data_IF_082581640991
#
_entry.id   IF_082581640991
#
_cell.length_a   1.000
_cell.length_b   1.000
_cell.length_c   1.000
_cell.angle_alpha   90.00
_cell.angle_beta   90.00
_cell.angle_gamma   90.00
#
_symmetry.space_group_name_H-M   'P 1'
#
loop_
_entity.id
_entity.type
_entity.pdbx_description
1 polymer ?
#
# COMPACT_ATOMS: atom_id res chain seq x y z
N UNK A 1 -5.44 -37.49 29.92
CA UNK A 1 -4.37 -36.53 28.92
C UNK A 1 -4.53 -36.19 27.60
N UNK A 2 -4.19 -34.46 27.95
CA UNK A 2 -4.20 -33.22 27.41
C UNK A 2 -3.29 -33.13 26.10
N UNK A 3 -4.13 -33.54 24.66
CA UNK A 3 -3.12 -33.35 23.97
C UNK A 3 -2.78 -31.92 23.70
N UNK A 4 -1.82 -31.37 23.80
CA UNK A 4 -1.06 -30.39 23.09
C UNK A 4 -1.24 -30.03 21.89
N UNK A 5 -2.18 -28.56 21.79
CA UNK A 5 -2.95 -28.32 20.49
C UNK A 5 -1.25 -28.03 19.75
N UNK A 6 -0.49 -28.38 18.99
CA UNK A 6 0.87 -28.50 18.12
C UNK A 6 0.95 -27.02 17.79
N UNK A 7 2.12 -26.59 18.21
CA UNK A 7 2.76 -25.10 17.77
C UNK A 7 2.76 -25.03 15.96
N UNK A 8 2.74 -26.08 15.18
CA UNK A 8 1.88 -26.02 13.68
C UNK A 8 0.73 -24.92 13.09
N UNK A 9 -0.35 -25.13 14.24
CA UNK A 9 -1.74 -24.60 14.73
C UNK A 9 -1.59 -23.23 14.57
N UNK A 10 -0.91 -22.79 15.98
CA UNK A 10 -0.54 -21.48 16.01
C UNK A 10 0.56 -20.77 14.91
N UNK A 11 0.94 -21.23 14.15
CA UNK A 11 1.89 -20.96 13.03
C UNK A 11 1.24 -20.07 12.52
N UNK A 12 0.40 -21.22 11.38
CA UNK A 12 -0.43 -21.12 10.30
C UNK A 12 -1.68 -20.28 10.53
N UNK A 13 -2.28 -19.58 11.87
CA UNK A 13 -3.16 -18.73 12.57
C UNK A 13 -2.51 -17.36 12.44
N UNK A 14 -1.21 -17.53 12.97
CA UNK A 14 -0.62 -16.40 12.59
C UNK A 14 -0.15 -15.83 11.08
N UNK A 15 0.04 -16.72 10.05
CA UNK A 15 0.41 -16.14 8.76
C UNK A 15 -0.34 -15.63 8.24
N UNK A 16 -1.32 -16.52 8.25
CA UNK A 16 -3.27 -16.03 7.86
C UNK A 16 -3.59 -14.66 8.36
N UNK A 17 -3.52 -14.34 9.48
CA UNK A 17 -3.83 -13.17 9.89
C UNK A 17 -2.64 -11.89 9.23
N UNK A 18 -1.34 -12.15 9.39
CA UNK A 18 -0.61 -11.50 8.32
C UNK A 18 -1.02 -10.89 6.83
N UNK A 19 -1.21 -12.06 6.67
CA UNK A 19 -1.82 -11.95 5.50
C UNK A 19 -3.09 -10.99 5.01
N UNK A 20 -3.91 -10.93 5.98
CA UNK A 20 -4.87 -10.43 6.09
C UNK A 20 -4.71 -9.27 5.96
N UNK A 21 -3.75 -8.66 6.94
CA UNK A 21 -2.99 -7.45 7.71
C UNK A 21 -2.30 -6.73 6.18
N UNK A 22 -1.47 -7.79 5.67
CA UNK A 22 -1.02 -6.94 4.56
C UNK A 22 -1.86 -7.02 3.20
N UNK A 23 -3.00 -7.16 2.95
CA UNK A 23 -3.24 -7.47 2.11
C UNK A 23 -4.60 -6.18 2.24
N UNK A 24 -4.92 -5.61 3.35
CA UNK A 24 -5.39 -4.46 3.48
C UNK A 24 -4.68 -3.20 3.86
N UNK A 25 -3.43 -3.73 4.27
CA UNK A 25 -2.63 -2.46 3.57
C UNK A 25 -2.45 -2.04 2.37
N UNK A 26 -2.22 -3.37 0.92
CA UNK A 26 -1.87 -2.75 -0.37
C UNK A 26 -3.14 -2.32 -0.69
N UNK A 27 -4.61 -2.42 -0.16
CA UNK A 27 -5.42 -1.84 -0.75
C UNK A 27 -5.75 -0.11 -0.28
N UNK A 28 -5.37 -0.21 1.32
CA UNK A 28 -5.56 1.56 1.64
C UNK A 28 -4.55 1.99 1.05
N UNK A 29 -3.49 1.62 0.62
CA UNK A 29 -2.12 2.65 -0.12
C UNK A 29 -2.45 2.49 -1.67
N UNK A 30 -3.55 1.61 -2.18
CA UNK A 30 -3.94 1.63 -3.57
C UNK A 30 -5.16 2.74 -3.44
N UNK A 31 -5.84 2.80 -2.44
CA UNK A 31 -7.02 4.03 -2.07
C UNK A 31 -6.56 5.29 -2.02
N UNK A 32 -5.72 5.41 -1.06
CA UNK A 32 -4.69 6.78 -1.04
C UNK A 32 -3.91 7.42 -2.62
N UNK A 33 -3.37 6.25 -3.31
CA UNK A 33 -2.62 6.94 -4.84
C UNK A 33 -4.22 6.97 -5.91
N UNK A 34 -4.94 6.57 -5.74
CA UNK A 34 -6.01 7.08 -6.45
C UNK A 34 -6.48 8.28 -6.22
N UNK A 35 -6.96 8.58 -5.03
CA UNK A 35 -7.15 10.04 -4.18
C UNK A 35 -6.45 10.86 -4.75
N UNK A 36 -4.94 11.04 -4.42
CA UNK A 36 -3.82 11.56 -4.88
C UNK A 36 -3.76 11.97 -6.19
N UNK A 37 -3.77 10.88 -6.84
CA UNK A 37 -3.53 11.22 -8.45
C UNK A 37 -5.02 11.70 -8.90
N UNK A 38 -6.04 11.73 -8.62
CA UNK A 38 -7.02 12.72 -8.66
C UNK A 38 -6.85 14.40 -8.48
N UNK A 39 -6.39 14.17 -7.12
CA UNK A 39 -6.63 15.71 -6.37
C UNK A 39 -5.51 16.27 -7.41
N UNK A 40 -4.65 15.61 -8.03
CA UNK A 40 -3.59 16.60 -8.38
C UNK A 40 -4.21 16.70 -10.01
N UNK A 41 -4.68 15.94 -10.51
CA UNK A 41 -5.85 16.11 -11.57
C UNK A 41 -6.95 17.78 -11.59
N UNK A 42 -7.35 17.85 -10.57
CA UNK A 42 -7.64 18.67 -9.44
C UNK A 42 -7.21 20.19 -9.70
N UNK A 43 -5.91 19.95 -9.30
CA UNK A 43 -4.79 21.30 -8.57
C UNK A 43 -4.92 21.58 -9.96
N UNK A 44 -3.77 20.45 -11.22
CA UNK A 44 -3.41 21.17 -12.32
C UNK A 44 -4.41 21.75 -12.86
N UNK A 45 -5.36 21.38 -12.99
CA UNK A 45 -6.54 22.30 -13.93
C UNK A 45 -7.27 23.55 -13.17
N UNK A 46 -7.05 23.60 -11.46
CA UNK A 46 -7.12 24.91 -11.50
C UNK A 46 -6.24 26.06 -11.30
N UNK A 47 -4.80 25.27 -11.38
CA UNK A 47 -3.77 26.29 -11.73
C UNK A 47 -3.63 26.74 -13.43
N UNK A 48 -4.44 26.33 -14.20
CA UNK A 48 -3.95 27.05 -15.67
C UNK A 48 -5.02 28.04 -15.87
N UNK A 49 -5.94 28.56 -15.08
CA UNK A 49 -6.25 29.92 -14.31
C UNK A 49 -5.66 30.37 -13.88
N UNK A 50 -4.49 29.68 -12.80
CA UNK A 50 -3.98 30.68 -11.68
C UNK A 50 -3.47 31.91 -12.20
N UNK A 51 -2.83 33.06 -11.17
CA UNK A 51 -2.42 33.87 -11.59
C UNK A 51 -1.14 34.33 -10.87
N UNK A 52 -0.65 33.24 -10.47
CA UNK A 52 0.43 32.30 -9.90
C UNK A 52 1.33 31.18 -10.00
N UNK A 53 1.68 30.83 -11.44
CA UNK A 53 2.23 29.84 -11.71
C UNK A 53 3.32 29.55 -11.37
N UNK A 54 3.95 29.98 -10.45
CA UNK A 54 5.22 29.31 -9.63
C UNK A 54 4.71 28.68 -8.32
N UNK A 55 3.66 29.16 -7.89
CA UNK A 55 3.38 28.62 -6.84
C UNK A 55 2.28 27.19 -6.85
N UNK A 56 1.30 27.63 -8.27
CA UNK A 56 1.02 26.05 -8.61
C UNK A 56 2.41 25.30 -9.30
N UNK A 57 2.89 25.49 -9.77
CA UNK A 57 4.08 24.52 -10.38
C UNK A 57 4.50 23.95 -8.90
N UNK A 58 4.79 24.66 -7.80
CA UNK A 58 5.30 24.59 -6.61
C UNK A 58 4.34 22.82 -5.87
N UNK A 59 3.51 23.44 -5.73
CA UNK A 59 2.20 22.67 -5.85
C UNK A 59 1.80 21.17 -6.56
N UNK A 60 2.01 21.25 -7.89
CA UNK A 60 1.91 19.84 -8.24
C UNK A 60 2.99 19.37 -8.22
N UNK A 61 4.66 19.59 -8.32
CA UNK A 61 5.67 19.07 -7.71
C UNK A 61 6.13 18.59 -6.58
N UNK A 62 5.42 18.84 -5.54
CA UNK A 62 5.09 18.29 -4.34
C UNK A 62 4.06 17.10 -4.03
N UNK A 63 3.24 17.20 -4.66
CA UNK A 63 2.32 16.45 -4.85
C UNK A 63 2.64 14.92 -6.05
N UNK A 64 3.34 15.52 -6.49
CA UNK A 64 4.38 14.15 -7.49
C UNK A 64 5.41 13.93 -6.85
N UNK A 65 5.99 14.18 -5.97
CA UNK A 65 7.09 13.63 -5.12
C UNK A 65 5.93 12.54 -4.20
N UNK A 66 4.88 13.01 -3.63
CA UNK A 66 4.39 12.02 -2.53
C UNK A 66 3.52 10.82 -3.20
N UNK A 67 3.39 11.15 -4.97
CA UNK A 67 2.76 10.03 -5.61
C UNK A 67 3.55 9.39 -5.57
N UNK A 68 4.97 9.18 -5.78
CA UNK A 68 6.16 8.97 -6.18
C UNK A 68 6.34 7.72 -4.89
N UNK A 69 7.07 8.63 -3.54
CA UNK A 69 6.54 8.03 -2.31
C UNK A 69 6.11 6.77 -2.19
N UNK A 70 4.43 7.18 -2.54
CA UNK A 70 3.46 5.89 -2.35
C UNK A 70 3.42 5.08 -3.31
N UNK A 71 3.84 4.91 -4.22
CA UNK A 71 4.24 4.42 -5.58
C UNK A 71 5.87 2.76 -4.82
N UNK A 72 6.42 3.61 -4.25
CA UNK A 72 7.58 2.77 -3.44
C UNK A 72 6.91 2.19 -2.49
N UNK A 73 6.19 2.68 -1.50
CA UNK A 73 5.44 2.04 -0.11
C UNK A 73 4.74 1.02 -1.09
N UNK A 74 3.98 0.93 -2.13
CA UNK A 74 3.01 -0.10 -2.63
C UNK A 74 4.06 -0.98 -3.00
N UNK A 75 4.93 -0.93 -3.56
CA UNK A 75 5.97 -2.01 -3.99
C UNK A 75 6.08 -2.75 -2.84
N UNK A 76 7.04 -2.06 -2.30
CA UNK A 76 7.66 -2.80 -0.95
C UNK A 76 6.16 -3.58 -0.34
N UNK A 77 4.79 -3.12 -0.29
CA UNK A 77 3.99 -3.51 0.83
C UNK A 77 3.52 -4.99 -0.28
N UNK A 78 3.59 -4.64 -1.38
CA UNK A 78 3.49 -6.15 -2.55
C UNK A 78 4.07 -7.12 -2.70
N UNK A 79 5.14 -6.91 -2.46
CA UNK A 79 6.75 -7.62 -2.54
C UNK A 79 6.57 -8.56 -0.96
N UNK A 80 6.28 -7.90 -0.02
CA UNK A 80 6.05 -8.31 1.11
C UNK A 80 5.37 -9.06 1.43
N UNK A 81 3.99 -8.66 0.90
CA UNK A 81 2.62 -9.70 0.55
C UNK A 81 2.53 -11.16 -0.04
N UNK A 82 2.84 -10.81 -1.48
CA UNK A 82 3.91 -11.81 -2.43
C UNK A 82 4.86 -12.93 -1.60
N UNK A 83 4.98 -12.60 -1.18
CA UNK A 83 6.67 -13.05 0.00
C UNK A 83 5.52 -13.97 1.26
N UNK A 84 4.92 -13.43 2.12
CA UNK A 84 4.17 -13.93 2.79
C UNK A 84 3.51 -14.80 2.34
N UNK A 85 2.87 -14.60 0.85
CA UNK A 85 1.98 -15.54 0.59
C UNK A 85 2.68 -17.20 -0.10
N UNK A 86 4.06 -16.39 -0.49
CA UNK A 86 4.76 -18.18 -0.79
C UNK A 86 5.34 -19.06 0.49
N UNK A 87 5.34 -18.06 1.62
CA UNK A 87 5.81 -18.67 2.68
C UNK A 87 4.56 -19.51 2.85
N UNK A 88 3.55 -18.84 3.41
CA UNK A 88 2.13 -20.02 3.45
C UNK A 88 1.72 -20.91 2.72
N UNK A 89 1.96 -20.89 0.77
CA UNK A 89 1.89 -22.06 0.41
C UNK A 89 2.78 -23.07 0.54
N UNK A 90 4.23 -22.93 1.06
CA UNK A 90 5.34 -23.55 1.16
C UNK A 90 4.63 -24.68 2.48
N UNK A 91 4.05 -24.19 3.36
CA UNK A 91 3.76 -24.28 4.87
C UNK A 91 2.89 -25.24 4.98
N UNK A 92 1.65 -24.93 3.95
CA UNK A 92 0.48 -25.73 3.63
C UNK A 92 0.64 -27.34 3.14
N UNK A 93 1.48 -27.38 2.03
CA UNK A 93 1.70 -28.28 1.48
C UNK A 93 2.58 -29.63 1.60
#
# INVERSE_FOLDING_TARGET
>A
MSSRPSAHCESQTGIAEELRESARRVRDLERVRVQLARTLLDVQQACEVSRDPDHAQRLISAAVRDLEELDARLFEARTTHSATERCEGLLAG
#
